data_IF_875959850470
#
_entry.id   IF_875959850470
#
_cell.length_a   1.000
_cell.length_b   1.000
_cell.length_c   1.000
_cell.angle_alpha   90.00
_cell.angle_beta   90.00
_cell.angle_gamma   90.00
#
_symmetry.space_group_name_H-M   'P 1'
#
loop_
_entity.id
_entity.type
_entity.pdbx_description
1 polymer ?
#
# COMPACT_ATOMS: atom_id res chain seq x y z
N UNK A 1 -20.00 15.08 14.89
CA UNK A 1 -18.65 14.98 14.67
C UNK A 1 -17.58 16.79 15.25
N UNK A 2 -17.30 16.25 16.18
CA UNK A 2 -16.22 17.62 17.21
C UNK A 2 -14.97 17.09 16.53
N UNK A 3 -14.28 18.20 15.55
CA UNK A 3 -12.64 18.31 15.55
C UNK A 3 -11.90 19.51 16.28
N UNK A 4 -11.51 18.99 17.53
CA UNK A 4 -11.06 19.98 18.68
C UNK A 4 -9.65 20.36 18.03
N UNK A 5 -8.75 19.43 17.87
CA UNK A 5 -7.39 20.40 17.12
C UNK A 5 -7.68 21.69 16.59
N UNK A 6 -8.06 22.28 16.84
CA UNK A 6 -7.93 23.73 16.13
C UNK A 6 -8.00 24.94 16.68
N UNK A 7 -7.79 24.13 18.31
CA UNK A 7 -7.51 25.48 19.35
C UNK A 7 -5.72 24.89 19.57
N UNK A 8 -5.76 24.23 18.97
CA UNK A 8 -4.30 23.90 19.53
C UNK A 8 -3.12 23.81 18.41
N UNK A 9 -3.24 24.09 16.97
CA UNK A 9 -2.69 24.63 16.47
C UNK A 9 -1.80 26.13 16.72
N UNK A 10 -2.55 27.11 17.07
CA UNK A 10 -2.14 28.14 17.89
C UNK A 10 -1.34 28.19 19.48
N UNK A 11 -0.88 27.09 19.37
CA UNK A 11 -0.09 27.22 20.49
C UNK A 11 1.25 26.14 20.27
N UNK A 12 1.13 25.69 19.22
CA UNK A 12 2.46 24.58 18.72
C UNK A 12 3.76 25.55 18.61
N UNK A 13 5.04 24.81 19.19
CA UNK A 13 5.99 25.62 19.45
C UNK A 13 6.29 25.19 17.76
N UNK A 14 7.37 25.62 16.67
CA UNK A 14 7.10 25.88 15.55
C UNK A 14 8.13 24.76 15.11
N UNK A 15 8.73 23.61 16.02
CA UNK A 15 9.97 22.41 15.57
C UNK A 15 9.35 21.42 16.69
N UNK A 16 9.21 20.26 16.64
CA UNK A 16 9.44 19.23 17.62
C UNK A 16 8.51 18.56 18.39
N UNK A 17 6.97 18.64 17.75
CA UNK A 17 6.36 17.74 18.80
C UNK A 17 6.15 16.78 17.71
N UNK A 18 6.23 15.73 18.37
CA UNK A 18 5.51 14.19 17.94
C UNK A 18 4.72 13.78 17.94
N UNK A 19 3.91 13.13 17.73
CA UNK A 19 2.56 12.37 18.05
C UNK A 19 2.65 12.10 19.81
N UNK A 20 3.30 11.36 19.82
CA UNK A 20 4.11 11.10 21.07
C UNK A 20 3.75 12.35 22.63
N UNK A 21 3.82 13.51 22.11
CA UNK A 21 3.58 14.67 22.73
C UNK A 21 2.30 15.18 23.02
N UNK A 22 1.38 14.84 21.74
CA UNK A 22 0.32 14.63 21.66
C UNK A 22 -0.75 14.51 22.96
N UNK A 23 -0.23 12.53 22.78
CA UNK A 23 -0.77 11.88 24.00
C UNK A 23 -0.71 12.37 25.35
N UNK A 24 0.75 12.68 25.68
CA UNK A 24 1.12 12.96 27.07
C UNK A 24 0.54 14.30 27.50
N UNK A 25 -0.44 15.54 26.34
CA UNK A 25 -1.11 16.54 26.62
C UNK A 25 -2.04 16.72 26.36
N UNK A 26 -2.95 16.00 27.06
CA UNK A 26 -4.55 16.01 26.77
C UNK A 26 -4.70 17.28 27.52
N UNK A 27 -4.67 18.29 28.24
CA UNK A 27 -4.97 19.36 28.78
C UNK A 27 -5.35 20.49 27.88
N UNK A 28 -4.02 20.27 26.97
CA UNK A 28 -3.95 21.28 25.71
C UNK A 28 -5.11 20.54 24.59
N UNK A 29 -4.67 19.59 24.08
CA UNK A 29 -5.96 18.78 23.14
C UNK A 29 -6.73 18.64 23.56
N UNK A 30 -7.73 18.24 24.28
CA UNK A 30 -8.41 18.07 25.04
C UNK A 30 -9.29 18.60 25.48
N UNK A 31 -9.02 19.97 25.21
CA UNK A 31 -9.40 21.27 25.99
C UNK A 31 -10.63 21.64 26.35
N UNK A 32 -11.45 21.18 25.16
CA UNK A 32 -12.82 21.08 24.89
C UNK A 32 -13.40 20.16 25.37
N UNK A 33 -12.75 19.13 25.20
CA UNK A 33 -13.32 17.72 25.60
C UNK A 33 -13.67 17.92 27.80
N UNK A 34 -12.76 18.86 28.14
CA UNK A 34 -12.74 19.42 29.78
C UNK A 34 -13.32 20.32 30.32
N UNK A 35 -13.96 21.06 29.34
CA UNK A 35 -14.58 22.69 29.73
C UNK A 35 -16.05 22.51 29.32
N UNK A 36 -16.50 22.45 30.74
CA UNK A 36 -17.83 22.52 31.00
C UNK A 36 -19.28 23.49 30.09
N UNK A 37 -18.18 24.29 29.37
CA UNK A 37 -19.08 24.94 28.97
C UNK A 37 -19.33 24.36 27.47
N UNK A 38 -18.43 23.77 26.88
CA UNK A 38 -18.65 22.96 25.47
C UNK A 38 -19.72 21.82 26.07
N UNK A 39 -20.11 21.56 27.02
CA UNK A 39 -21.03 20.18 27.25
C UNK A 39 -21.86 19.96 26.47
N UNK A 40 -22.76 20.90 26.35
CA UNK A 40 -24.19 21.41 25.83
C UNK A 40 -24.02 21.26 24.09
N UNK A 41 -22.66 21.94 23.96
CA UNK A 41 -22.22 21.55 22.21
C UNK A 41 -22.12 20.12 22.02
N UNK A 42 -21.16 19.19 22.39
CA UNK A 42 -21.16 18.10 22.59
C UNK A 42 -21.63 17.55 21.89
N UNK A 43 -22.63 17.03 23.19
CA UNK A 43 -24.29 16.61 23.25
C UNK A 43 -25.23 16.78 22.30
N UNK A 44 -25.34 18.19 22.03
CA UNK A 44 -26.41 18.31 21.02
C UNK A 44 -25.51 18.03 19.74
N UNK A 45 -24.16 17.76 18.96
CA UNK A 45 -24.14 17.24 17.65
C UNK A 45 -23.93 15.87 17.98
N UNK A 46 -23.76 14.61 19.16
CA UNK A 46 -23.80 13.83 19.13
C UNK A 46 -25.61 13.36 18.61
N UNK A 47 -26.17 14.08 19.30
CA UNK A 47 -27.79 14.04 19.70
C UNK A 47 -28.39 14.13 18.22
N UNK A 48 -28.01 15.09 17.84
CA UNK A 48 -28.50 15.42 16.29
C UNK A 48 -28.03 14.46 14.80
N UNK A 49 -26.82 13.78 15.35
CA UNK A 49 -25.96 12.20 14.29
C UNK A 49 -27.19 11.29 14.82
N UNK A 50 -27.19 10.65 16.10
CA UNK A 50 -28.04 9.43 16.34
C UNK A 50 -29.76 9.90 16.10
N UNK A 51 -30.28 11.09 16.45
CA UNK A 51 -31.45 11.14 16.49
C UNK A 51 -31.72 11.18 14.93
N UNK A 52 -30.69 11.57 13.56
CA UNK A 52 -31.13 11.59 12.63
C UNK A 52 -30.93 10.05 11.92
N UNK A 53 -30.01 9.26 12.55
CA UNK A 53 -29.34 7.90 11.57
C UNK A 53 -29.85 7.00 11.90
N UNK A 54 -30.76 6.97 13.35
CA UNK A 54 -30.76 5.37 14.32
C UNK A 54 -31.88 4.91 13.44
N UNK A 55 -32.61 5.24 12.28
CA UNK A 55 -33.71 4.06 11.90
C UNK A 55 -32.71 3.44 10.50
N UNK A 56 -31.56 4.32 10.77
CA UNK A 56 -30.44 3.62 9.55
C UNK A 56 -29.78 1.98 10.23
N UNK A 57 -30.70 0.67 8.99
CA UNK A 57 -29.78 -0.31 9.62
C UNK A 57 -28.49 -0.71 9.08
N UNK A 58 -27.87 0.54 8.55
CA UNK A 58 -26.14 -0.22 8.30
C UNK A 58 -25.52 0.76 8.83
N UNK A 59 -25.97 1.66 10.20
CA UNK A 59 -25.23 2.00 11.27
C UNK A 59 -25.35 1.27 12.16
N UNK A 60 -23.62 0.50 12.42
CA UNK A 60 -23.30 -0.41 13.64
C UNK A 60 -23.12 -0.13 14.61
N UNK A 61 -22.64 1.29 14.61
CA UNK A 61 -21.84 1.95 15.70
C UNK A 61 -21.90 3.20 15.78
N UNK A 62 -21.56 3.87 16.67
CA UNK A 62 -21.83 5.40 16.86
C UNK A 62 -20.50 5.54 17.14
N UNK A 63 -19.54 6.78 16.23
CA UNK A 63 -18.60 7.06 16.97
C UNK A 63 -18.74 8.67 17.15
N UNK A 64 -17.99 8.88 18.16
CA UNK A 64 -18.16 9.95 19.22
C UNK A 64 -17.47 11.54 18.25
N UNK A 65 -16.68 11.22 17.45
CA UNK A 65 -15.84 12.61 16.95
C UNK A 65 -14.51 11.51 16.59
N UNK A 66 -13.61 12.87 15.88
CA UNK A 66 -12.03 12.45 15.32
C UNK A 66 -11.30 13.44 16.23
N UNK A 67 -10.02 12.65 16.46
CA UNK A 67 -8.88 13.43 16.90
C UNK A 67 -9.11 15.09 17.89
N UNK A 68 -10.17 14.53 19.12
CA UNK A 68 -10.63 15.89 19.73
C UNK A 68 -10.13 15.94 20.99
N UNK A 69 -9.16 14.92 21.37
CA UNK A 69 -8.73 14.50 22.80
C UNK A 69 -9.97 13.89 23.31
N UNK A 70 -9.84 13.79 24.55
CA UNK A 70 -10.65 13.10 25.32
C UNK A 70 -11.04 13.75 26.86
N UNK A 71 -12.20 13.62 27.40
CA UNK A 71 -12.49 13.83 28.89
C UNK A 71 -14.17 13.59 28.71
N UNK A 72 -14.46 14.40 30.30
CA UNK A 72 -15.96 14.28 30.66
C UNK A 72 -17.32 14.68 29.90
N UNK A 73 -16.78 15.36 28.70
CA UNK A 73 -18.14 16.09 27.71
C UNK A 73 -18.08 14.52 26.96
N UNK A 74 -17.49 14.40 26.50
CA UNK A 74 -17.52 12.96 25.43
C UNK A 74 -17.75 11.63 26.29
N UNK A 75 -18.04 11.47 27.34
CA UNK A 75 -17.83 10.24 28.21
C UNK A 75 -19.54 10.49 28.65
N UNK A 76 -20.23 11.37 28.98
CA UNK A 76 -20.95 12.07 28.58
C UNK A 76 -22.51 12.11 27.59
N UNK A 77 -21.26 12.22 26.75
CA UNK A 77 -21.92 11.97 24.97
C UNK A 77 -22.45 10.77 24.63
N UNK A 78 -21.27 9.47 25.26
CA UNK A 78 -21.59 8.55 24.62
C UNK A 78 -22.57 7.47 26.08
N UNK A 79 -22.55 8.33 27.10
CA UNK A 79 -23.80 7.50 28.10
C UNK A 79 -25.12 8.33 27.77
N UNK A 80 -25.30 9.26 27.12
CA UNK A 80 -26.12 9.75 26.44
C UNK A 80 -27.02 9.17 25.29
N UNK A 81 -26.16 8.36 24.25
CA UNK A 81 -26.36 7.45 23.48
C UNK A 81 -26.88 6.10 24.40
N UNK A 82 -26.56 5.62 25.33
CA UNK A 82 -26.63 4.55 25.30
C UNK A 82 -28.17 4.56 26.26
N UNK A 83 -28.34 5.69 26.50
CA UNK A 83 -30.02 5.72 27.12
C UNK A 83 -31.03 5.71 25.83
N UNK A 84 -30.44 6.11 24.71
CA UNK A 84 -31.47 5.86 23.52
C UNK A 84 -31.21 4.53 22.60
N UNK A 85 -30.12 4.41 22.48
CA UNK A 85 -29.62 3.21 21.77
C UNK A 85 -28.65 2.36 22.74
N UNK A 86 -29.14 1.27 23.72
CA UNK A 86 -28.49 0.56 23.97
C UNK A 86 -28.17 -0.68 23.46
N UNK A 87 -28.17 -0.98 22.19
CA UNK A 87 -27.38 -2.14 21.45
C UNK A 87 -26.51 -1.93 20.61
N UNK A 88 -26.47 -0.67 19.76
CA UNK A 88 -25.22 -0.07 19.02
C UNK A 88 -24.19 0.09 20.26
N UNK A 89 -22.72 -0.49 19.56
CA UNK A 89 -21.77 0.42 20.10
C UNK A 89 -21.48 1.53 20.04
N UNK A 90 -20.55 1.88 20.75
CA UNK A 90 -20.55 3.14 21.14
C UNK A 90 -18.45 3.65 20.62
N UNK A 91 -18.28 4.14 20.20
CA UNK A 91 -16.60 3.97 19.70
C UNK A 91 -16.19 5.81 19.85
N UNK A 92 -14.82 5.76 19.84
CA UNK A 92 -14.02 6.99 20.06
C UNK A 92 -12.38 6.85 20.47
N UNK A 93 -12.29 6.84 18.95
CA UNK A 93 -10.37 6.68 19.34
C UNK A 93 -9.91 7.21 20.18
N UNK A 94 -10.23 8.38 20.66
CA UNK A 94 -9.49 9.19 21.47
C UNK A 94 -9.43 8.58 23.16
N UNK A 95 -10.29 7.60 23.38
CA UNK A 95 -10.28 7.05 24.26
C UNK A 95 -9.32 6.03 24.99
N UNK A 96 -8.48 5.56 23.75
CA UNK A 96 -6.63 4.82 24.23
C UNK A 96 -6.11 5.79 25.09
N UNK A 97 -6.38 7.21 25.09
CA UNK A 97 -5.69 8.20 25.81
C UNK A 97 -6.19 8.33 27.48
N UNK A 98 -6.58 7.08 27.84
CA UNK A 98 -7.13 6.54 29.29
C UNK A 98 -7.00 7.63 30.29
N UNK A 99 -8.19 8.56 30.41
CA UNK A 99 -8.56 8.53 31.88
C UNK A 99 -9.47 7.61 32.89
N UNK A 100 -8.38 6.94 34.15
CA UNK A 100 -9.21 5.91 34.93
C UNK A 100 -10.51 6.07 34.96
N UNK A 101 -11.39 4.94 34.51
CA UNK A 101 -13.08 4.71 34.61
C UNK A 101 -13.43 4.63 33.51
N UNK A 102 -13.25 5.26 32.08
CA UNK A 102 -13.75 4.93 31.06
C UNK A 102 -14.31 3.68 30.12
N UNK A 103 -15.35 3.13 29.73
CA UNK A 103 -15.44 2.06 29.14
C UNK A 103 -16.27 2.61 27.70
N UNK A 104 -15.04 2.35 27.04
CA UNK A 104 -15.19 1.79 25.61
C UNK A 104 -15.83 0.80 25.42
N UNK A 105 -16.74 0.67 24.26
CA UNK A 105 -17.58 -1.09 23.52
C UNK A 105 -16.19 -1.54 22.95
N UNK A 106 -16.07 -0.63 22.15
CA UNK A 106 -14.42 -1.15 21.04
C UNK A 106 -13.23 -0.59 21.74
N UNK A 107 -12.38 -1.29 21.64
CA UNK A 107 -11.07 -0.99 21.70
C UNK A 107 -10.42 -0.38 20.63
N UNK A 108 -9.57 1.01 20.32
CA UNK A 108 -8.42 1.17 19.64
C UNK A 108 -7.25 1.60 20.24
N UNK A 109 -6.19 0.70 19.39
CA UNK A 109 -4.70 0.72 19.99
C UNK A 109 -4.55 2.27 19.76
N UNK A 110 -4.62 2.75 18.32
CA UNK A 110 -4.13 3.69 17.78
C UNK A 110 -4.88 4.22 16.43
N UNK A 111 -4.45 5.38 15.83
CA UNK A 111 -4.71 5.45 14.87
C UNK A 111 -4.01 5.02 13.79
N UNK A 112 -3.82 4.24 13.58
CA UNK A 112 -2.60 3.98 11.58
C UNK A 112 -1.61 2.44 12.73
N UNK A 113 -1.98 1.92 13.55
CA UNK A 113 -1.19 0.70 14.25
C UNK A 113 -0.89 0.07 13.37
N UNK A 114 0.44 -0.49 14.15
CA UNK A 114 0.90 -1.21 12.43
C UNK A 114 0.46 -2.40 12.83
N UNK A 115 1.29 -3.68 11.76
CA UNK A 115 0.54 -5.33 11.71
C UNK A 115 1.04 -5.56 12.91
N UNK A 116 2.39 -5.60 13.80
CA UNK A 116 3.13 -5.73 15.04
C UNK A 116 1.77 -5.53 16.44
N UNK A 117 1.66 -4.01 16.12
CA UNK A 117 0.57 -3.60 17.18
C UNK A 117 -1.25 -4.13 17.19
N UNK A 118 -1.49 -4.91 16.21
CA UNK A 118 -2.96 -5.46 15.76
C UNK A 118 -2.32 -6.82 16.15
N UNK A 119 -1.29 -7.56 16.18
CA UNK A 119 -1.23 -8.88 16.40
C UNK A 119 -0.92 -8.64 18.23
N UNK A 120 -0.02 -7.91 18.63
CA UNK A 120 0.20 -7.99 19.99
C UNK A 120 -1.12 -7.72 21.16
N UNK A 121 -2.19 -7.13 20.24
CA UNK A 121 -3.73 -6.89 21.23
C UNK A 121 -3.70 -8.19 20.88
N UNK A 122 -3.92 -8.65 19.75
CA UNK A 122 -5.12 -9.90 19.17
C UNK A 122 -4.58 -11.30 19.75
N UNK A 123 -3.28 -10.87 20.36
CA UNK A 123 -2.12 -12.26 21.21
C UNK A 123 -2.69 -11.96 22.92
N UNK A 124 -2.85 -10.45 23.34
CA UNK A 124 -3.08 -10.60 24.70
C UNK A 124 -4.28 -10.87 25.50
N UNK A 125 -4.01 -12.13 26.17
CA UNK A 125 -5.78 -12.56 26.50
C UNK A 125 -6.61 -11.18 27.62
N UNK A 126 -5.35 -10.74 28.14
CA UNK A 126 -5.78 -9.93 29.14
C UNK A 126 -6.73 -8.68 28.67
N UNK A 127 -6.83 -8.73 27.77
CA UNK A 127 -7.76 -7.57 26.12
C UNK A 127 -8.25 -8.52 25.81
N UNK A 128 -10.25 -8.21 25.70
CA UNK A 128 -11.24 -8.45 25.90
C UNK A 128 -12.07 -8.20 24.80
N UNK A 129 -12.05 -6.63 24.61
CA UNK A 129 -12.65 -5.78 23.51
C UNK A 129 -12.36 -6.10 22.34
N UNK A 130 -13.27 -6.64 21.06
CA UNK A 130 -12.69 -6.46 19.77
C UNK A 130 -11.80 -4.65 19.79
N UNK A 131 -10.60 -5.52 18.36
CA UNK A 131 -10.14 -4.45 18.16
C UNK A 131 -10.52 -3.85 16.89
N UNK A 132 -10.98 -2.41 16.63
CA UNK A 132 -11.13 -1.96 15.68
C UNK A 132 -9.88 -0.42 15.00
N UNK A 133 -9.41 -0.68 13.81
CA UNK A 133 -8.77 0.80 13.46
C UNK A 133 -9.72 1.89 13.06
N UNK A 134 -9.75 2.94 13.47
CA UNK A 134 -10.75 3.84 12.83
C UNK A 134 -10.02 4.45 11.71
N UNK A 135 -8.96 4.50 11.48
CA UNK A 135 -8.20 4.87 10.26
C UNK A 135 -7.04 4.15 10.38
N UNK A 136 -6.96 3.04 8.86
CA UNK A 136 -5.67 2.62 8.91
C UNK A 136 -4.87 3.13 7.21
N UNK A 137 -3.99 2.43 7.13
CA UNK A 137 -3.06 2.27 5.66
C UNK A 137 -3.62 3.29 4.95
N UNK A 138 -2.73 4.41 5.08
CA UNK A 138 -3.14 5.43 4.57
C UNK A 138 -2.82 5.87 2.97
N UNK A 139 -3.42 6.28 2.42
CA UNK A 139 -3.30 6.46 1.09
C UNK A 139 -2.86 7.40 0.27
N UNK A 140 -2.25 7.98 1.13
CA UNK A 140 -0.83 9.14 0.57
C UNK A 140 0.30 8.63 -0.33
N UNK A 141 -0.15 9.54 -1.35
CA UNK A 141 1.36 8.92 -2.26
C UNK A 141 1.55 7.94 -2.13
N UNK A 142 2.39 6.71 -2.19
CA UNK A 142 2.31 5.42 -2.49
C UNK A 142 2.01 4.21 -1.48
N UNK A 143 0.80 5.12 -0.36
CA UNK A 143 0.23 4.57 -0.45
C UNK A 143 -1.61 3.97 -0.76
N UNK A 144 -2.24 2.85 0.04
CA UNK A 144 -1.68 2.50 0.82
C UNK A 144 -0.96 0.99 0.70
N UNK A 145 -0.30 1.10 2.18
CA UNK A 145 0.93 -0.31 1.89
C UNK A 145 0.27 -1.09 3.01
N UNK A 146 0.98 -2.42 2.98
CA UNK A 146 0.84 -4.08 3.90
C UNK A 146 -0.69 -4.30 4.23
N UNK A 147 -1.29 -4.16 2.85
CA UNK A 147 -2.73 -4.38 3.03
C UNK A 147 -3.14 -5.80 3.09
N UNK A 148 -1.87 -6.85 2.79
CA UNK A 148 -2.37 -8.02 2.33
C UNK A 148 -2.07 -8.43 3.50
N UNK A 149 -1.02 -7.67 4.98
CA UNK A 149 -0.37 -8.59 6.29
C UNK A 149 -1.19 -7.54 7.03
N UNK A 150 -2.24 -6.77 6.89
CA UNK A 150 -3.70 -6.80 8.05
C UNK A 150 -4.90 -7.49 7.41
N UNK A 151 -5.11 -8.10 6.34
CA UNK A 151 -6.07 -9.24 5.84
C UNK A 151 -5.98 -10.38 6.50
N UNK A 152 -4.47 -10.85 6.68
CA UNK A 152 -3.69 -11.98 7.18
C UNK A 152 -4.15 -11.64 8.74
N UNK A 153 -4.23 -10.78 9.33
CA UNK A 153 -4.59 -10.74 11.11
C UNK A 153 -5.92 -10.92 11.15
N UNK A 154 -6.52 -10.00 10.17
CA UNK A 154 -8.63 -10.24 9.79
C UNK A 154 -8.84 -11.46 10.23
N UNK A 155 -8.18 -12.73 9.56
CA UNK A 155 -8.36 -14.02 9.19
C UNK A 155 -8.43 -14.65 10.27
N UNK A 156 -7.18 -14.56 11.00
CA UNK A 156 -6.87 -15.11 12.09
C UNK A 156 -7.28 -15.01 13.44
N UNK A 157 -7.35 -13.63 13.61
CA UNK A 157 -7.64 -13.68 15.07
C UNK A 157 -9.33 -12.69 14.98
N UNK A 158 -9.76 -13.52 15.67
CA UNK A 158 -11.65 -13.02 15.57
C UNK A 158 -11.98 -11.83 16.51
N UNK A 159 -10.44 -11.36 17.29
CA UNK A 159 -10.72 -10.30 17.90
C UNK A 159 -10.44 -8.75 17.01
N UNK A 160 -9.92 -9.01 16.17
CA UNK A 160 -9.74 -8.61 15.14
C UNK A 160 -10.97 -7.91 14.17
N UNK A 161 -11.78 -6.74 14.33
CA UNK A 161 -13.03 -6.75 13.71
C UNK A 161 -12.47 -5.77 12.30
N UNK A 162 -11.56 -5.02 11.72
CA UNK A 162 -11.09 -4.36 11.00
C UNK A 162 -10.47 -3.54 11.08
N UNK A 163 -10.81 -2.17 9.95
CA UNK A 163 -10.56 -0.99 9.92
C UNK A 163 -11.32 -0.19 8.17
N UNK A 164 -10.71 1.03 9.02
CA UNK A 164 -11.48 1.93 7.91
C UNK A 164 -10.30 2.69 6.99
N UNK A 165 -10.00 2.72 5.95
CA UNK A 165 -8.88 3.48 5.18
C UNK A 165 -9.01 4.37 5.06
N UNK A 166 -7.81 5.13 5.82
CA UNK A 166 -8.06 6.90 4.99
C UNK A 166 -7.12 7.19 3.85
N UNK A 167 -7.97 7.56 2.69
CA UNK A 167 -9.08 7.94 2.61
C UNK A 167 -9.43 7.32 1.54
N UNK A 168 -11.21 7.79 1.65
CA UNK A 168 -12.09 7.85 0.24
C UNK A 168 -11.13 7.87 -0.95
N UNK A 169 -11.12 9.50 -1.35
CA UNK A 169 -11.21 10.31 -2.46
C UNK A 169 -10.25 11.58 -2.52
N UNK A 170 -9.27 11.42 -2.99
CA UNK A 170 -8.96 13.28 -3.05
C UNK A 170 -9.27 14.11 -3.15
N UNK A 171 -8.77 14.73 -2.34
CA UNK A 171 -9.79 16.24 -1.93
C UNK A 171 -9.33 17.50 -2.85
N UNK A 172 -9.43 17.53 -4.08
CA UNK A 172 -9.05 18.27 -5.18
C UNK A 172 -10.00 19.02 -6.18
N UNK A 173 -9.65 20.47 -6.33
CA UNK A 173 -10.73 21.11 -7.04
C UNK A 173 -10.34 21.45 -8.47
N UNK A 174 -10.98 21.28 -9.50
CA UNK A 174 -10.86 20.95 -10.88
C UNK A 174 -10.41 22.54 -11.41
N UNK A 175 -9.46 22.24 -12.15
CA UNK A 175 -8.95 23.70 -12.55
C UNK A 175 -8.96 23.83 -13.90
N UNK A 176 -9.88 22.67 -15.02
CA UNK A 176 -9.34 22.29 -16.12
C UNK A 176 -8.44 21.65 -16.63
N UNK A 177 -7.51 21.80 -18.08
CA UNK A 177 -6.67 20.65 -18.35
C UNK A 177 -5.59 21.22 -18.94
N UNK A 178 -4.59 21.00 -18.95
CA UNK A 178 -3.35 20.95 -19.08
C UNK A 178 -3.21 21.24 -20.50
N UNK A 179 -2.39 21.69 -21.39
CA UNK A 179 -2.11 22.45 -22.90
C UNK A 179 -1.86 20.40 -23.56
N UNK A 180 -1.21 19.67 -23.04
CA UNK A 180 -1.15 17.78 -23.22
C UNK A 180 -2.92 17.20 -23.08
N UNK A 181 -3.91 18.25 -22.78
CA UNK A 181 -5.37 17.37 -22.36
C UNK A 181 -5.21 16.55 -21.07
N UNK A 182 -4.50 16.71 -19.91
CA UNK A 182 -4.56 15.76 -19.03
C UNK A 182 -5.13 16.88 -18.35
N UNK A 183 -5.97 16.19 -16.82
CA UNK A 183 -6.94 16.35 -15.85
C UNK A 183 -5.93 17.62 -14.95
N UNK A 184 -6.19 18.91 -14.96
CA UNK A 184 -5.44 19.88 -13.44
C UNK A 184 -6.27 20.16 -12.27
N UNK A 185 -5.46 19.54 -11.41
CA UNK A 185 -6.53 19.95 -10.23
C UNK A 185 -5.94 20.85 -9.41
N UNK A 186 -6.22 21.69 -8.13
CA UNK A 186 -5.96 22.50 -7.58
C UNK A 186 -5.73 22.06 -6.03
N UNK A 187 -5.20 22.33 -5.06
CA UNK A 187 -5.28 21.87 -3.95
C UNK A 187 -4.57 22.64 -2.83
N UNK A 188 -4.26 22.74 -1.38
CA UNK A 188 -3.66 23.65 -0.10
C UNK A 188 -2.35 24.36 -1.10
N UNK A 189 -2.90 26.01 -0.68
CA UNK A 189 -1.90 26.86 -1.16
C UNK A 189 -2.03 27.14 -3.25
N UNK A 190 -2.65 26.39 -3.74
CA UNK A 190 -2.62 26.61 -5.28
C UNK A 190 -4.02 27.87 -5.41
N UNK A 191 -4.76 28.21 -4.41
CA UNK A 191 -5.42 29.38 -4.45
C UNK A 191 -5.34 30.25 -3.82
N UNK A 192 -4.06 30.73 -3.30
CA UNK A 192 -3.84 31.34 -2.73
C UNK A 192 -3.49 31.53 -1.06
N UNK A 193 -4.34 30.88 -0.59
CA UNK A 193 -4.29 30.58 0.93
C UNK A 193 -3.24 30.28 1.84
N UNK A 194 -3.54 30.78 2.85
CA UNK A 194 -2.49 30.41 3.83
C UNK A 194 -2.91 30.82 5.11
N UNK A 195 -2.73 30.08 6.08
CA UNK A 195 -1.64 28.81 6.09
C UNK A 195 -2.70 27.70 5.55
N UNK A 196 -1.68 26.54 4.61
CA UNK A 196 -2.16 25.54 4.24
C UNK A 196 -1.45 24.28 4.01
N UNK A 197 -1.77 22.81 3.89
CA UNK A 197 -0.77 21.75 4.26
C UNK A 197 -0.44 21.11 2.94
N UNK A 198 -0.44 21.98 1.92
CA UNK A 198 0.06 21.52 0.66
C UNK A 198 -0.81 20.57 -0.29
N UNK A 199 -0.22 19.36 -0.66
CA UNK A 199 -0.95 18.34 -0.77
C UNK A 199 -1.46 17.01 -0.02
N UNK A 200 -1.31 17.56 1.46
CA UNK A 200 -1.63 16.68 2.29
C UNK A 200 -3.57 16.41 2.32
N UNK A 201 -4.29 16.62 0.96
CA UNK A 201 -5.64 16.17 1.02
C UNK A 201 -5.72 15.58 0.13
N UNK A 202 -4.39 14.66 -0.47
CA UNK A 202 -4.51 13.53 -1.91
C UNK A 202 -3.72 12.70 -1.26
N UNK A 203 -4.78 11.81 -0.56
CA UNK A 203 -5.06 10.55 0.06
C UNK A 203 -5.80 9.63 0.11
N UNK A 204 -6.82 9.46 -1.25
CA UNK A 204 -7.54 9.02 -1.32
C UNK A 204 -7.25 7.97 -2.12
N UNK A 205 -8.11 6.66 -2.14
CA UNK A 205 -8.32 5.54 -2.76
C UNK A 205 -8.61 5.92 -4.52
N UNK A 206 -9.40 6.59 -4.65
CA UNK A 206 -9.85 6.94 -5.93
C UNK A 206 -9.27 8.83 -6.66
N UNK A 207 -8.73 9.11 -7.56
CA UNK A 207 -9.00 10.32 -8.13
C UNK A 207 -10.23 11.49 -7.55
N UNK A 208 -9.84 12.64 -7.75
CA UNK A 208 -11.05 13.61 -7.81
C UNK A 208 -12.13 13.32 -8.63
N UNK A 209 -12.01 12.66 -9.35
CA UNK A 209 -12.76 12.12 -10.91
C UNK A 209 -13.44 11.07 -10.57
N UNK A 210 -13.05 10.08 -9.60
CA UNK A 210 -13.73 8.94 -9.05
C UNK A 210 -12.71 7.91 -9.40
N UNK A 211 -12.05 8.14 -10.65
CA UNK A 211 -10.97 6.91 -11.20
C UNK A 211 -10.23 6.49 -9.82
N UNK A 212 -10.36 4.59 -10.11
CA UNK A 212 -8.94 4.14 -8.86
C UNK A 212 -7.90 4.47 -9.01
N UNK A 213 -6.98 4.75 -7.88
CA UNK A 213 -5.94 4.25 -7.69
C UNK A 213 -5.19 3.23 -7.65
N UNK A 214 -4.28 2.82 -7.65
CA UNK A 214 -3.34 1.40 -7.74
C UNK A 214 -4.06 0.74 -6.35
N UNK A 215 -3.91 1.79 -5.50
CA UNK A 215 -4.33 1.11 -4.17
C UNK A 215 -5.59 0.66 -3.60
N UNK A 216 -6.54 0.90 -4.83
CA UNK A 216 -7.89 0.76 -4.68
C UNK A 216 -8.00 -0.79 -5.69
N UNK A 217 -7.50 -0.65 -6.70
CA UNK A 217 -6.65 -1.97 -7.56
C UNK A 217 -6.56 -3.36 -6.58
N UNK A 218 -5.34 -3.10 -5.49
CA UNK A 218 -5.10 -4.22 -4.98
C UNK A 218 -5.85 -4.10 -3.94
N UNK A 219 -6.60 -3.57 -2.85
CA UNK A 219 -7.29 -3.35 -1.82
C UNK A 219 -8.64 -4.68 -2.41
N UNK A 220 -8.80 -4.04 -3.65
CA UNK A 220 -9.98 -5.22 -4.30
C UNK A 220 -9.68 -6.64 -4.47
N UNK A 221 -8.49 -6.82 -4.62
CA UNK A 221 -8.04 -7.76 -4.49
C UNK A 221 -7.43 -8.59 -3.37
N UNK A 222 -6.67 -7.94 -2.65
CA UNK A 222 -6.68 -8.48 -1.30
C UNK A 222 -8.05 -8.74 -0.64
N UNK A 223 -9.30 -8.15 -0.91
CA UNK A 223 -10.39 -8.75 0.46
C UNK A 223 -11.56 -9.46 -0.73
N UNK A 224 -10.73 -10.10 -1.35
CA UNK A 224 -11.56 -10.87 -2.14
C UNK A 224 -12.31 -11.81 -1.42
N UNK A 225 -13.46 -12.49 -1.84
CA UNK A 225 -14.42 -13.07 -0.70
C UNK A 225 -14.10 -14.69 -1.03
N UNK A 226 -12.68 -15.01 -1.52
CA UNK A 226 -12.06 -16.51 -1.52
C UNK A 226 -10.67 -16.36 -2.16
N UNK A 227 -10.25 -17.18 -1.40
CA UNK A 227 -8.67 -17.63 -1.47
C UNK A 227 -7.75 -18.73 -1.65
N UNK A 228 -7.52 -18.79 -2.80
CA UNK A 228 -6.56 -20.33 -2.86
C UNK A 228 -5.42 -20.60 -2.34
N UNK A 229 -5.15 -21.60 -1.70
CA UNK A 229 -3.60 -21.97 -1.51
C UNK A 229 -3.34 -23.47 -2.15
N UNK A 230 -2.09 -23.33 -2.91
CA UNK A 230 -1.06 -24.73 -3.83
C UNK A 230 -0.73 -25.06 -2.25
N UNK A 231 -1.22 -26.54 -2.60
CA UNK A 231 -0.91 -27.91 -1.89
C UNK A 231 0.41 -28.30 -2.67
N UNK A 232 0.18 -29.03 -4.26
CA UNK A 232 0.74 -29.59 -4.95
C UNK A 232 0.89 -29.53 -5.68
N UNK A 233 1.20 -28.64 -6.58
CA UNK A 233 1.75 -28.18 -7.90
C UNK A 233 1.27 -29.17 -8.74
N UNK A 234 2.13 -30.04 -8.68
CA UNK A 234 2.64 -31.62 -9.63
C UNK A 234 1.38 -31.81 -10.33
N UNK A 235 0.19 -32.58 -9.04
CA UNK A 235 -1.53 -32.96 -9.16
C UNK A 235 -2.11 -31.84 -9.31
N UNK A 236 -1.74 -30.45 -9.42
CA UNK A 236 -2.57 -29.59 -9.28
C UNK A 236 -3.64 -29.42 -8.30
N UNK A 237 -3.23 -29.85 -7.19
CA UNK A 237 -4.05 -29.77 -5.57
C UNK A 237 -3.83 -28.12 -4.71
N UNK A 238 -5.09 -28.16 -4.86
CA UNK A 238 -5.28 -26.86 -3.97
C UNK A 238 -6.62 -26.65 -3.17
N UNK A 239 -6.12 -26.04 -1.78
CA UNK A 239 -7.15 -25.73 -0.80
C UNK A 239 -8.13 -24.52 -1.28
N UNK A 240 -9.30 -24.39 -1.26
CA UNK A 240 -10.10 -23.22 -2.00
C UNK A 240 -10.53 -23.01 -0.09
N UNK A 241 -10.61 -21.46 0.26
CA UNK A 241 -11.78 -20.80 1.31
C UNK A 241 -12.81 -20.00 1.08
N UNK A 242 -13.48 -19.99 1.33
CA UNK A 242 -14.69 -19.06 1.75
C UNK A 242 -14.64 -18.06 2.48
N UNK A 243 -14.67 -17.09 2.46
CA UNK A 243 -14.00 -16.14 3.31
C UNK A 243 -15.69 -15.26 3.72
N UNK A 244 -16.71 -15.33 2.99
CA UNK A 244 -17.53 -15.14 2.88
C UNK A 244 -18.65 -14.93 4.56
N UNK A 245 -19.42 -14.27 4.50
CA UNK A 245 -20.16 -14.64 5.96
C UNK A 245 -21.43 -15.21 5.75
N UNK A 246 -22.00 -14.69 4.80
CA UNK A 246 -23.24 -15.13 4.48
C UNK A 246 -23.67 -16.10 3.24
N UNK A 247 -22.70 -16.03 2.17
CA UNK A 247 -22.65 -16.77 0.94
C UNK A 247 -21.94 -18.08 0.67
N UNK A 248 -22.62 -18.79 -0.09
CA UNK A 248 -22.35 -19.97 -0.37
C UNK A 248 -21.40 -19.77 -1.96
N UNK A 249 -20.14 -20.09 -2.12
CA UNK A 249 -19.15 -19.86 -3.41
C UNK A 249 -19.86 -20.38 -4.76
N UNK A 250 -20.95 -21.68 -4.42
CA UNK A 250 -20.96 -21.79 -5.84
C UNK A 250 -22.52 -21.04 -6.08
N UNK A 251 -23.30 -20.27 -5.18
CA UNK A 251 -24.17 -19.49 -5.59
C UNK A 251 -23.32 -18.08 -6.00
N UNK A 252 -22.34 -17.93 -5.92
CA UNK A 252 -22.01 -16.70 -6.07
C UNK A 252 -20.94 -16.29 -7.60
N UNK A 253 -20.66 -17.43 -7.61
CA UNK A 253 -18.96 -17.27 -8.86
C UNK A 253 -18.56 -18.20 -9.53
N UNK A 254 -18.19 -18.12 -10.56
CA UNK A 254 -17.55 -19.31 -11.15
C UNK A 254 -16.18 -19.20 -11.01
N UNK A 255 -15.39 -20.35 -11.29
CA UNK A 255 -13.85 -20.00 -11.01
C UNK A 255 -13.17 -20.50 -12.56
N UNK A 256 -12.08 -19.52 -13.02
CA UNK A 256 -11.53 -19.85 -14.02
C UNK A 256 -10.09 -20.24 -13.80
N UNK A 257 -9.35 -21.01 -14.74
CA UNK A 257 -7.76 -21.24 -14.83
C UNK A 257 -7.20 -21.22 -15.46
N UNK A 258 -6.08 -20.31 -16.14
CA UNK A 258 -4.75 -19.72 -16.96
C UNK A 258 -3.42 -20.59 -16.50
N UNK A 259 -3.17 -21.24 -17.19
CA UNK A 259 -1.61 -21.31 -17.28
C UNK A 259 -0.54 -20.93 -18.13
N UNK A 260 -0.02 -19.91 -17.61
CA UNK A 260 1.37 -19.24 -18.51
C UNK A 260 2.89 -19.79 -18.73
N UNK A 261 3.31 -19.99 -19.63
CA UNK A 261 4.64 -20.05 -19.37
C UNK A 261 5.57 -19.03 -19.99
N UNK A 262 6.44 -18.49 -19.58
CA UNK A 262 7.34 -17.02 -19.34
C UNK A 262 6.25 -15.90 -19.75
N UNK A 263 4.95 -15.84 -18.97
CA UNK A 263 4.09 -14.62 -18.75
C UNK A 263 3.03 -15.12 -20.36
N UNK A 264 3.19 -15.62 -21.17
CA UNK A 264 2.50 -16.32 -22.50
C UNK A 264 1.30 -17.51 -21.99
N UNK A 265 0.02 -17.11 -22.06
CA UNK A 265 -0.78 -18.46 -22.01
C UNK A 265 -0.86 -19.84 -22.83
N UNK A 266 -0.71 -20.94 -21.88
CA UNK A 266 -0.93 -22.31 -23.00
C UNK A 266 -1.75 -23.22 -22.59
N UNK A 267 -2.42 -22.94 -21.50
CA UNK A 267 -3.31 -23.67 -21.22
C UNK A 267 -4.58 -23.14 -20.54
N UNK A 268 -5.98 -22.96 -20.92
CA UNK A 268 -6.86 -22.34 -19.77
C UNK A 268 -8.15 -23.47 -19.89
N UNK A 269 -9.05 -22.78 -18.65
CA UNK A 269 -10.40 -23.73 -18.74
C UNK A 269 -10.88 -23.31 -17.51
N UNK A 270 -12.30 -23.92 -16.91
CA UNK A 270 -13.07 -23.50 -15.61
C UNK A 270 -12.97 -24.66 -14.95
N UNK A 271 -13.21 -24.84 -13.48
CA UNK A 271 -13.35 -26.02 -12.41
C UNK A 271 -14.71 -25.25 -11.96
N UNK A 272 -15.29 -26.85 -11.63
CA UNK A 272 -16.66 -26.47 -11.29
C UNK A 272 -16.83 -26.14 -9.64
N UNK A 273 -17.06 -24.95 -9.86
CA UNK A 273 -17.46 -23.98 -7.88
C UNK A 273 -17.90 -25.13 -7.01
N UNK A 274 -17.20 -25.69 -6.14
CA UNK A 274 -17.52 -26.27 -5.12
C UNK A 274 -18.93 -26.12 -3.97
N UNK A 275 -19.77 -26.64 -3.45
CA UNK A 275 -20.97 -26.34 -2.71
C UNK A 275 -20.20 -26.39 -1.67
N UNK A 276 -19.43 -24.63 -0.61
CA UNK A 276 -18.51 -24.21 0.09
C UNK A 276 -19.28 -23.01 0.32
N UNK A 277 -19.92 -23.71 1.71
CA UNK A 277 -20.64 -23.03 3.16
C UNK A 277 -19.23 -21.30 3.85
N UNK A 278 -19.90 -20.48 3.97
CA UNK A 278 -18.86 -19.72 4.45
C UNK A 278 -18.40 -20.00 5.63
N UNK A 279 -17.04 -19.63 5.82
CA UNK A 279 -15.91 -19.66 6.32
C UNK A 279 -15.37 -21.50 6.13
N UNK A 280 -15.89 -22.26 5.28
CA UNK A 280 -15.29 -24.01 5.05
C UNK A 280 -14.49 -23.69 4.37
N UNK A 281 -13.34 -24.60 3.95
CA UNK A 281 -12.50 -24.89 2.82
C UNK A 281 -13.21 -26.15 2.04
N UNK A 282 -12.03 -26.63 1.42
CA UNK A 282 -12.24 -27.44 0.77
C UNK A 282 -11.29 -27.94 0.12
N UNK A 283 -10.37 -28.95 -1.03
CA UNK A 283 -9.54 -29.24 -1.65
C UNK A 283 -10.27 -29.49 -3.05
N UNK A 284 -9.36 -28.72 -3.86
CA UNK A 284 -10.04 -28.58 -5.19
C UNK A 284 -8.92 -29.27 -6.40
N UNK A 285 -9.14 -29.64 -7.49
CA UNK A 285 -7.87 -30.14 -8.17
C UNK A 285 -8.19 -29.50 -9.78
N UNK A 286 -7.31 -28.38 -10.32
CA UNK A 286 -7.29 -28.08 -11.49
C UNK A 286 -6.27 -28.74 -12.43
N UNK A 287 -7.09 -29.19 -13.65
CA UNK A 287 -6.82 -29.99 -14.96
C UNK A 287 -5.54 -29.13 -15.88
N UNK A 288 -4.61 -29.10 -15.39
CA UNK A 288 -3.24 -28.33 -15.95
C UNK A 288 -2.08 -29.67 -16.03
N UNK A 289 -0.93 -29.08 -17.28
CA UNK A 289 -0.05 -30.06 -17.50
C UNK A 289 1.26 -28.91 -17.17
N UNK A 290 2.31 -28.94 -16.50
CA UNK A 290 3.28 -27.61 -16.00
C UNK A 290 4.52 -27.86 -17.25
N UNK A 291 4.48 -26.99 -17.99
CA UNK A 291 5.38 -26.70 -19.37
C UNK A 291 6.85 -27.40 -18.63
N UNK A 292 7.61 -27.87 -19.62
CA UNK A 292 8.87 -28.53 -19.19
C UNK A 292 9.97 -27.91 -19.10
N UNK A 293 9.77 -26.16 -19.59
CA UNK A 293 11.15 -25.33 -19.31
C UNK A 293 10.03 -23.94 -19.09
N UNK A 294 11.19 -22.67 -18.52
CA UNK A 294 10.40 -21.74 -18.77
C UNK A 294 9.49 -21.27 -17.06
N UNK A 295 9.54 -20.12 -16.76
CA UNK A 295 8.63 -19.87 -15.95
C UNK A 295 7.47 -19.91 -15.79
N UNK A 296 6.79 -20.95 -15.39
CA UNK A 296 5.27 -21.34 -15.20
C UNK A 296 4.17 -20.62 -14.12
N UNK A 297 3.23 -20.33 -14.57
CA UNK A 297 2.69 -19.63 -13.51
C UNK A 297 1.02 -20.40 -13.63
N UNK A 298 0.27 -20.77 -12.34
CA UNK A 298 -1.26 -20.73 -12.67
C UNK A 298 -2.03 -19.98 -11.83
N UNK A 299 -2.61 -19.17 -12.96
CA UNK A 299 -3.74 -18.06 -12.14
C UNK A 299 -5.26 -18.58 -12.07
N UNK A 300 -5.84 -18.10 -10.73
CA UNK A 300 -7.20 -18.32 -10.69
C UNK A 300 -7.88 -17.55 -10.89
N UNK A 301 -8.89 -17.07 -11.36
CA UNK A 301 -9.85 -16.03 -11.20
C UNK A 301 -10.92 -16.17 -10.90
N UNK A 302 -11.94 -15.53 -10.04
CA UNK A 302 -12.90 -15.50 -9.35
C UNK A 302 -14.01 -14.66 -9.95
N UNK A 303 -14.83 -15.29 -10.79
CA UNK A 303 -16.12 -14.10 -11.29
C UNK A 303 -17.20 -14.54 -10.88
N UNK A 304 -17.88 -12.83 -10.93
CA UNK A 304 -19.80 -12.68 -10.41
C UNK A 304 -19.93 -14.10 -11.27
N UNK A 305 -21.12 -14.60 -11.03
CA UNK A 305 -21.82 -15.74 -10.94
C UNK A 305 -22.91 -15.37 -12.00
N UNK A 306 -23.80 -14.31 -11.93
CA UNK A 306 -25.16 -13.77 -11.96
C UNK A 306 -24.52 -12.37 -11.81
N UNK A 307 -25.54 -11.14 -12.57
CA UNK A 307 -25.26 -10.29 -12.31
C UNK A 307 -26.41 -9.47 -11.10
N UNK A 308 -25.66 -8.07 -10.19
CA UNK A 308 -25.91 -7.86 -9.25
C UNK A 308 -26.56 -6.37 -9.94
N UNK A 309 -26.61 -5.54 -8.80
CA UNK A 309 -27.21 -4.07 -8.50
C UNK A 309 -25.94 -3.19 -9.02
N UNK A 310 -25.03 -3.62 -9.45
CA UNK A 310 -24.06 -2.76 -9.60
C UNK A 310 -22.77 -3.51 -10.16
N UNK A 311 -22.69 -4.75 -10.48
CA UNK A 311 -21.87 -6.13 -11.51
C UNK A 311 -22.50 -6.84 -12.29
N UNK A 312 -21.84 -6.57 -13.57
CA UNK A 312 -22.39 -7.28 -14.56
C UNK A 312 -21.99 -9.37 -14.06
N UNK A 313 -22.63 -9.61 -15.03
CA UNK A 313 -22.34 -11.21 -14.83
C UNK A 313 -20.26 -11.26 -15.61
N UNK A 314 -19.78 -12.26 -14.77
CA UNK A 314 -18.59 -12.15 -15.17
C UNK A 314 -17.37 -10.90 -14.63
N UNK A 315 -18.06 -10.12 -14.03
CA UNK A 315 -17.35 -8.96 -13.43
C UNK A 315 -16.12 -9.90 -12.47
N UNK A 316 -15.14 -9.59 -12.38
CA UNK A 316 -13.94 -10.16 -11.81
C UNK A 316 -13.92 -9.96 -10.53
N UNK A 317 -13.89 -10.60 -9.32
CA UNK A 317 -13.79 -10.27 -8.35
C UNK A 317 -12.18 -10.46 -7.49
N UNK A 318 -11.74 -10.76 -8.21
CA UNK A 318 -10.57 -11.22 -7.65
C UNK A 318 -9.59 -12.29 -7.99
N UNK A 319 -8.37 -12.92 -7.80
CA UNK A 319 -7.47 -13.54 -8.06
C UNK A 319 -6.52 -14.43 -7.93
N UNK A 320 -5.95 -15.33 -8.20
CA UNK A 320 -4.82 -15.87 -6.88
C UNK A 320 -3.65 -16.06 -8.21
N UNK A 321 -2.65 -16.21 -8.11
CA UNK A 321 -1.35 -16.77 -8.96
C UNK A 321 -0.46 -17.57 -8.13
N UNK A 322 -0.17 -18.62 -8.51
CA UNK A 322 0.77 -19.65 -8.14
C UNK A 322 2.03 -19.83 -8.74
N UNK A 323 3.25 -19.91 -8.64
CA UNK A 323 4.75 -20.00 -9.69
C UNK A 323 4.50 -21.75 -9.45
N UNK A 324 4.41 -22.48 -10.57
CA UNK A 324 4.47 -23.76 -10.86
C UNK A 324 5.74 -24.70 -10.62
N UNK A 325 6.75 -23.60 -11.34
CA UNK A 325 7.78 -23.68 -12.14
C UNK A 325 8.49 -22.72 -12.25
N UNK A 326 9.81 -22.78 -11.46
CA UNK A 326 11.09 -21.35 -11.71
C UNK A 326 12.04 -21.74 -12.48
N UNK A 327 12.61 -21.10 -13.42
CA UNK A 327 13.53 -21.02 -14.27
C UNK A 327 14.42 -19.90 -14.16
N UNK A 328 15.81 -20.75 -13.60
CA UNK A 328 16.96 -19.43 -13.78
C UNK A 328 17.60 -19.51 -14.98
N UNK A 329 17.10 -17.96 -15.48
CA UNK A 329 17.92 -18.14 -17.24
C UNK A 329 19.17 -18.60 -17.02
N UNK A 330 20.11 -19.44 -17.60
CA UNK A 330 21.40 -19.86 -17.77
C UNK A 330 21.33 -18.72 -19.38
N UNK A 331 22.49 -17.64 -18.90
CA UNK A 331 23.12 -17.21 -19.55
C UNK A 331 23.65 -18.23 -20.31
N UNK A 332 23.89 -18.90 -21.42
CA UNK A 332 25.20 -19.64 -21.18
C UNK A 332 26.14 -18.22 -22.41
N UNK A 333 27.20 -18.19 -21.40
CA UNK A 333 28.24 -16.95 -22.11
C UNK A 333 29.02 -17.77 -23.44
N UNK A 334 28.70 -17.30 -24.60
CA UNK A 334 29.64 -17.50 -25.61
C UNK A 334 30.94 -17.06 -25.72
N UNK A 335 31.57 -17.90 -26.13
CA UNK A 335 33.27 -17.15 -26.05
C UNK A 335 33.14 -16.61 -27.10
N UNK A 336 33.76 -15.23 -27.00
CA UNK A 336 33.64 -14.15 -27.96
C UNK A 336 35.04 -14.78 -28.49
N UNK A 337 34.76 -14.80 -30.40
CA UNK A 337 36.15 -15.04 -31.19
C UNK A 337 36.08 -13.84 -31.35
N UNK A 338 37.47 -13.59 -31.55
CA UNK A 338 38.32 -12.54 -32.23
C UNK A 338 38.23 -11.07 -31.54
N UNK A 339 38.39 -11.60 -30.16
CA UNK A 339 37.94 -10.25 -29.20
C UNK A 339 39.33 -9.55 -28.93
N UNK A 340 39.79 -8.73 -28.65
CA UNK A 340 40.18 -7.43 -28.78
C UNK A 340 39.98 -6.21 -27.62
N UNK A 341 40.99 -5.55 -26.77
CA UNK A 341 41.20 -4.65 -25.77
C UNK A 341 42.00 -3.45 -26.28
N UNK A 342 41.48 -2.88 -26.80
CA UNK A 342 42.50 -1.72 -27.25
C UNK A 342 42.46 -0.62 -25.53
N UNK A 343 43.64 -0.01 -25.45
CA UNK A 343 43.45 0.62 -23.95
C UNK A 343 43.74 2.41 -24.47
N UNK A 344 43.66 3.42 -24.20
CA UNK A 344 43.30 4.98 -24.59
C UNK A 344 43.59 5.68 -23.09
N UNK A 345 44.50 6.55 -23.09
CA UNK A 345 44.02 7.36 -22.22
C UNK A 345 42.93 7.76 -20.86
N UNK A 346 42.03 7.87 -22.30
CA UNK A 346 40.29 8.00 -21.13
C UNK A 346 38.86 6.53 -21.66
N UNK A 347 40.12 5.98 -22.52
CA UNK A 347 39.16 4.44 -22.97
C UNK A 347 39.42 2.88 -22.96
N UNK A 348 39.08 1.71 -22.42
CA UNK A 348 38.78 0.98 -23.03
C UNK A 348 37.81 0.74 -24.38
N UNK A 349 38.60 0.19 -25.00
CA UNK A 349 37.34 0.05 -26.77
C UNK A 349 37.93 -1.57 -26.62
N UNK A 350 36.35 -2.14 -26.79
CA UNK A 350 36.55 -3.73 -26.43
C UNK A 350 35.81 -4.21 -27.97
N UNK A 351 36.49 -4.99 -29.15
CA UNK A 351 35.78 -5.62 -29.83
C UNK A 351 35.85 -7.05 -30.06
N UNK A 352 34.97 -7.56 -30.83
CA UNK A 352 34.48 -8.83 -31.30
C UNK A 352 34.22 -8.62 -32.35
N UNK A 353 34.08 -9.97 -33.16
CA UNK A 353 33.33 -9.85 -34.57
C UNK A 353 32.04 -9.06 -35.30
N UNK A 354 31.05 -9.43 -34.26
CA UNK A 354 30.14 -8.41 -34.30
C UNK A 354 29.60 -7.59 -33.21
N UNK A 355 30.43 -6.72 -32.39
CA UNK A 355 30.38 -6.36 -31.16
C UNK A 355 31.48 -4.93 -31.03
N UNK A 356 31.28 -3.74 -30.34
CA UNK A 356 31.87 -2.82 -30.28
C UNK A 356 31.26 -2.12 -28.94
N UNK A 357 32.23 -2.50 -27.88
CA UNK A 357 32.01 -1.76 -26.75
C UNK A 357 33.15 -0.64 -26.18
N UNK A 358 32.74 0.38 -25.22
CA UNK A 358 33.60 1.39 -25.42
C UNK A 358 33.01 1.86 -23.49
N UNK A 359 34.24 1.60 -22.54
CA UNK A 359 34.17 2.12 -21.66
C UNK A 359 35.35 3.44 -21.01
N UNK A 360 34.75 4.18 -20.49
CA UNK A 360 35.44 5.60 -20.56
C UNK A 360 35.69 5.24 -18.91
N UNK A 361 37.16 5.66 -18.64
CA UNK A 361 38.14 5.48 -17.51
C UNK A 361 37.81 6.30 -16.49
N UNK A 362 37.50 7.57 -16.61
CA UNK A 362 36.94 8.55 -15.95
C UNK A 362 35.52 8.45 -15.57
N UNK A 363 34.86 8.55 -15.96
CA UNK A 363 33.18 8.20 -15.25
C UNK A 363 32.76 6.61 -15.03
N UNK A 364 34.17 5.36 -15.17
CA UNK A 364 33.44 4.29 -14.34
C UNK A 364 32.67 3.54 -15.37
N UNK A 365 31.93 3.97 -16.18
CA UNK A 365 30.59 3.44 -16.81
C UNK A 365 31.31 3.16 -18.67
N UNK A 366 30.25 2.42 -19.12
CA UNK A 366 30.47 2.71 -20.92
C UNK A 366 29.64 3.45 -21.50
N UNK A 367 30.74 3.83 -22.84
CA UNK A 367 29.87 5.27 -23.50
C UNK A 367 28.51 4.70 -24.37
N UNK A 368 29.10 3.19 -24.99
CA UNK A 368 28.47 3.00 -26.15
C UNK A 368 28.49 1.04 -26.17
N UNK A 369 27.41 1.13 -26.51
CA UNK A 369 26.97 -0.95 -26.19
C UNK A 369 26.64 -0.86 -27.79
N UNK A 370 27.13 -1.50 -28.82
CA UNK A 370 26.73 -1.65 -29.92
C UNK A 370 26.87 -3.54 -30.42
N UNK A 371 26.35 -3.61 -31.08
CA UNK A 371 26.45 -5.03 -31.57
C UNK A 371 25.27 -5.02 -32.88
N UNK A 372 25.90 -5.76 -33.69
CA UNK A 372 24.92 -5.77 -35.05
C UNK A 372 24.85 -5.05 -35.65
N UNK A 373 25.19 -4.00 -35.56
CA UNK A 373 24.83 -2.36 -36.27
C UNK A 373 24.19 -1.97 -35.46
N UNK A 374 23.56 -2.39 -34.53
CA UNK A 374 22.61 -1.59 -33.36
C UNK A 374 23.10 -1.32 -32.47
N UNK A 375 23.37 0.23 -31.69
CA UNK A 375 23.49 0.39 -30.54
C UNK A 375 22.30 -0.05 -29.35
N UNK A 376 23.11 0.01 -28.42
CA UNK A 376 22.00 -0.45 -27.15
C UNK A 376 22.25 0.30 -26.28
N UNK A 377 22.59 1.22 -26.63
CA UNK A 377 21.85 2.58 -25.78
C UNK A 377 21.92 3.99 -26.70
N UNK A 378 21.12 4.66 -25.84
CA UNK A 378 20.99 6.26 -26.41
C UNK A 378 21.78 7.10 -26.05
N UNK A 379 21.93 7.24 -24.71
CA UNK A 379 23.45 7.68 -24.27
C UNK A 379 23.90 6.87 -23.60
N UNK A 380 25.51 7.45 -23.23
CA UNK A 380 26.17 6.96 -22.12
C UNK A 380 25.30 7.01 -20.75
N UNK A 381 26.11 5.60 -19.91
CA UNK A 381 25.55 4.91 -18.65
C UNK A 381 26.37 6.02 -17.83
N UNK A 382 25.30 6.80 -16.89
CA UNK A 382 25.70 6.96 -15.76
C UNK A 382 25.45 6.55 -14.19
N UNK A 383 26.11 6.45 -13.14
CA UNK A 383 26.00 6.38 -11.83
C UNK A 383 24.96 7.11 -10.81
N UNK A 384 23.55 6.39 -11.01
CA UNK A 384 22.94 6.97 -10.27
C UNK A 384 22.49 6.47 -9.21
N UNK A 385 22.34 7.23 -7.46
CA UNK A 385 22.01 6.80 -6.67
C UNK A 385 20.29 8.12 -5.98
N UNK A 386 20.32 8.24 -7.05
CA UNK A 386 18.70 9.47 -6.50
C UNK A 386 18.20 8.56 -7.66
N UNK A 387 16.80 8.76 -6.34
CA UNK A 387 15.41 8.81 -7.88
C UNK A 387 14.50 10.27 -6.97
N UNK A 388 13.64 10.37 -8.03
CA UNK A 388 12.48 11.74 -7.31
C UNK A 388 11.90 11.10 -5.87
N UNK A 389 12.28 12.02 -5.04
CA UNK A 389 11.64 11.67 -3.52
C UNK A 389 9.63 11.61 -4.22
N UNK A 390 9.47 10.38 -3.22
CA UNK A 390 7.99 10.36 -3.29
C UNK A 390 7.30 11.02 -1.94
N UNK A 391 6.09 11.30 -1.78
CA UNK A 391 5.70 11.76 -0.63
C UNK A 391 6.17 11.32 0.90
N UNK A 392 6.09 9.94 0.98
CA UNK A 392 6.63 9.02 2.18
C UNK A 392 7.94 9.51 2.54
N UNK A 393 8.90 10.29 0.92
CA UNK A 393 10.68 10.55 1.76
C UNK A 393 10.44 12.27 2.17
N UNK A 394 9.56 12.67 2.38
CA UNK A 394 9.49 14.22 2.33
C UNK A 394 10.22 14.55 3.82
N UNK A 395 10.64 13.62 4.45
CA UNK A 395 11.30 14.05 5.45
C UNK A 395 12.44 13.70 5.31
N UNK A 396 13.37 12.40 4.87
CA UNK A 396 14.21 11.85 4.60
C UNK A 396 14.92 13.00 3.17
N UNK A 397 14.23 13.37 2.35
CA UNK A 397 14.68 13.93 0.92
C UNK A 397 15.76 14.92 1.48
N UNK A 398 15.12 15.85 2.74
CA UNK A 398 15.98 17.08 3.28
C UNK A 398 17.51 16.33 3.75
N UNK A 399 17.55 15.12 4.16
CA UNK A 399 19.04 14.74 4.76
C UNK A 399 19.68 14.18 3.02
N UNK A 400 19.16 13.64 2.51
CA UNK A 400 19.70 13.42 0.90
C UNK A 400 19.98 14.78 0.36
N UNK A 401 18.96 15.61 0.20
CA UNK A 401 19.63 16.91 -0.48
C UNK A 401 20.89 17.71 0.35
N UNK A 402 20.29 17.62 1.56
CA UNK A 402 21.87 18.14 2.00
C UNK A 402 23.09 17.47 1.92
N UNK A 403 22.97 15.80 2.01
CA UNK A 403 24.50 15.23 1.78
C UNK A 403 24.98 15.43 0.64
N UNK A 404 23.89 15.28 -0.62
CA UNK A 404 24.47 15.88 -2.00
C UNK A 404 23.63 14.89 -2.92
N UNK A 405 23.30 13.58 -2.08
CA UNK A 405 22.66 13.10 -3.32
C UNK A 405 22.67 13.31 -4.51
N UNK A 406 21.36 14.05 -4.28
CA UNK A 406 20.97 14.74 -6.19
C UNK A 406 21.81 15.48 -6.95
N UNK A 407 23.17 15.48 -6.66
CA UNK A 407 24.37 16.01 -7.28
C UNK A 407 25.65 15.44 -7.21
N UNK A 408 25.43 14.43 -7.06
CA UNK A 408 26.87 13.51 -6.84
C UNK A 408 27.04 12.92 -8.30
N UNK A 409 28.83 13.13 -8.40
CA UNK A 409 29.13 12.86 -9.57
C UNK A 409 30.45 11.76 -9.56
N UNK A 410 30.53 10.27 -10.32
CA UNK A 410 31.20 10.01 -10.18
C UNK A 410 33.05 10.41 -9.99
N UNK A 411 33.92 9.77 -9.23
CA UNK A 411 35.46 9.87 -9.64
C UNK A 411 35.91 8.89 -9.56
N UNK A 412 36.50 8.36 -10.53
CA UNK A 412 37.41 6.95 -10.41
C UNK A 412 38.68 6.94 -9.87
N UNK A 413 39.05 6.33 -9.08
CA UNK A 413 40.83 6.29 -8.56
C UNK A 413 41.90 5.62 -9.53
N UNK A 414 40.97 4.22 -10.04
CA UNK A 414 41.72 3.11 -10.44
C UNK A 414 40.44 2.45 -11.70
N UNK A 415 40.98 2.43 -12.76
CA UNK A 415 40.20 1.39 -13.48
C UNK A 415 41.03 0.86 -14.38
N UNK A 416 40.63 -0.72 -14.34
CA UNK A 416 41.63 -2.01 -15.21
C UNK A 416 40.83 -2.79 -15.99
N UNK A 417 41.06 -2.98 -16.90
CA UNK A 417 40.49 -4.34 -18.18
C UNK A 417 41.73 -5.56 -18.50
N UNK A 418 41.02 -6.51 -18.04
CA UNK A 418 41.91 -7.92 -18.36
C UNK A 418 41.38 -8.63 -19.09
N UNK A 419 41.87 -9.38 -20.17
CA UNK A 419 41.18 -10.31 -21.16
C UNK A 419 41.56 -11.24 -20.45
N UNK A 420 40.47 -12.08 -20.07
CA UNK A 420 40.57 -13.65 -19.64
C UNK A 420 40.23 -14.24 -20.98
N UNK A 421 39.91 -15.88 -20.46
CA UNK A 421 39.58 -17.07 -21.55
C UNK A 421 37.98 -17.15 -22.08
N UNK A 422 37.66 -16.21 -20.89
CA UNK A 422 35.85 -16.23 -21.26
C UNK A 422 35.39 -14.43 -21.63
N UNK A 423 36.55 -13.42 -21.73
CA UNK A 423 35.58 -12.22 -22.01
C UNK A 423 37.06 -11.32 -21.67
N UNK A 424 36.29 -10.27 -21.14
CA UNK A 424 37.13 -8.95 -20.50
C UNK A 424 36.44 -8.41 -19.54
N UNK A 425 37.11 -8.71 -18.45
CA UNK A 425 36.65 -8.15 -17.14
C UNK A 425 37.33 -6.80 -16.75
N UNK A 426 36.52 -5.80 -16.14
CA UNK A 426 36.49 -4.52 -16.13
C UNK A 426 36.70 -4.32 -14.97
N UNK A 427 37.37 -3.53 -14.64
CA UNK A 427 37.33 -3.21 -13.11
C UNK A 427 37.51 -1.85 -12.69
N UNK A 428 36.68 -1.37 -11.74
CA UNK A 428 36.84 0.31 -11.75
C UNK A 428 36.71 0.38 -9.63
N UNK A 429 37.56 1.12 -9.46
CA UNK A 429 37.35 1.60 -7.97
C UNK A 429 36.93 3.03 -8.33
N UNK A 430 35.61 3.34 -7.48
CA UNK A 430 34.92 4.77 -7.62
C UNK A 430 34.28 4.93 -6.28
N UNK A 431 34.28 6.85 -6.29
CA UNK A 431 33.39 6.92 -5.21
C UNK A 431 32.26 8.20 -5.98
N UNK A 432 31.11 8.24 -5.71
CA UNK A 432 30.29 9.22 -6.06
C UNK A 432 30.29 10.16 -5.03
N UNK A 433 31.31 11.06 -5.79
CA UNK A 433 31.65 12.59 -4.68
C UNK A 433 30.48 13.40 -4.71
N UNK A 434 30.71 14.02 -3.66
CA UNK A 434 29.98 15.35 -2.94
C UNK A 434 28.73 15.01 -2.27
N UNK A 435 29.22 13.57 -2.11
CA UNK A 435 28.50 13.20 -0.65
C UNK A 435 28.98 13.08 0.75
N UNK A 436 28.48 13.47 1.70
CA UNK A 436 28.76 14.03 3.03
C UNK A 436 27.94 13.74 4.07
#
# INVERSE_FOLDING_TARGET
EMHGTTSVYSKFPPHGYSYADYLVNDRVYGSLCHDPRFEAAVLDRVQRNVERDKNCPSVLMWSLGNESGYGPNMEKAAAWIKTVDSERLVHYEGSIYQIEGYQNDLSCIDVYASVEDVEHYCTDDTLKKPFIQCEFIHAMGNGPGDIEDYFERLYRYDKFAGGFVWEWCDHAVWMGRTPDGKAKYGYGGDFGEFPHDSNFCMDGLVYPDRTPHTGLLEWKNVARPVRAFLKDASSGVLTLHNYFDFTNLVDSMTIEYEVTQNGIPVANGSIDTPDLAPHAETEIRVPYTIPESGVCCLNLYYRLKEEDDFREEGYLLGFDQFILREEKAAFAAGAAQNLSVRETERRYIIEGDSFRYVWNRLTGTFESLTGDQISFMEKPMEWNIWRAPTDNDRNIRREWERAGYNRSSPRVYESKAEQTENGVVITADLCLAAIY
#
